data_IF_819708477492
#
_entry.id   IF_819708477492
#
_cell.length_a   1.000
_cell.length_b   1.000
_cell.length_c   1.000
_cell.angle_alpha   90.00
_cell.angle_beta   90.00
_cell.angle_gamma   90.00
#
_symmetry.space_group_name_H-M   'P 1'
#
loop_
_entity.id
_entity.type
_entity.pdbx_description
1 polymer ?
#
# COMPACT_ATOMS: atom_id res chain seq x y z
N UNK A 1 4.00 6.05 -8.34
CA UNK A 1 3.86 5.44 -7.28
C UNK A 1 4.51 4.30 -7.02
N UNK A 2 4.87 4.02 -5.91
CA UNK A 2 5.98 2.55 -5.32
C UNK A 2 4.98 2.16 -4.09
N UNK A 3 4.96 1.17 -3.97
CA UNK A 3 4.42 0.14 -2.97
C UNK A 3 5.14 -0.25 -2.04
N UNK A 4 6.14 -0.39 -1.14
CA UNK A 4 7.32 -0.31 0.19
C UNK A 4 6.76 -1.21 1.18
N UNK A 5 6.18 -2.11 1.26
CA UNK A 5 5.55 -2.38 2.31
C UNK A 5 6.54 -3.14 3.37
N UNK A 6 7.54 -3.84 2.88
CA UNK A 6 9.22 -4.39 3.57
C UNK A 6 9.72 -3.56 4.24
N UNK A 7 9.83 -2.42 3.80
CA UNK A 7 10.24 -0.98 4.29
C UNK A 7 9.59 -0.15 5.68
N UNK A 8 8.38 -0.49 5.42
CA UNK A 8 7.44 0.20 6.50
C UNK A 8 7.66 -0.87 7.56
N UNK A 9 7.12 -2.39 7.27
CA UNK A 9 6.95 -3.51 8.22
C UNK A 9 8.11 -3.23 9.39
N UNK A 10 9.50 -2.99 8.59
CA UNK A 10 10.97 -2.95 9.36
C UNK A 10 11.19 -1.79 9.62
N UNK A 11 10.11 -0.77 9.96
CA UNK A 11 10.27 0.63 10.34
C UNK A 11 11.76 1.63 9.64
N UNK A 12 12.12 1.15 8.05
CA UNK A 12 13.10 1.63 7.37
C UNK A 12 12.70 2.61 6.63
N UNK A 13 11.39 2.95 6.46
CA UNK A 13 10.88 3.42 5.40
C UNK A 13 10.93 5.30 5.55
N UNK A 14 11.22 6.18 7.13
CA UNK A 14 11.35 7.19 7.25
C UNK A 14 12.81 7.49 7.02
N UNK A 15 14.05 6.36 7.39
CA UNK A 15 15.11 6.55 7.46
C UNK A 15 15.26 6.88 5.88
N UNK A 16 14.95 5.89 4.98
CA UNK A 16 14.90 6.22 3.39
C UNK A 16 14.58 7.69 3.01
N UNK A 17 12.74 7.83 3.23
CA UNK A 17 12.24 9.21 3.13
C UNK A 17 13.34 10.60 3.15
N UNK A 18 14.17 10.39 4.61
CA UNK A 18 14.92 11.52 5.01
C UNK A 18 15.83 11.70 3.88
N UNK A 19 16.34 10.66 3.55
CA UNK A 19 17.51 10.70 2.67
C UNK A 19 16.96 10.87 0.99
N UNK A 20 16.07 10.30 0.57
CA UNK A 20 15.55 10.91 -0.77
C UNK A 20 14.93 12.72 -1.30
N UNK A 21 14.19 13.16 0.14
CA UNK A 21 14.49 14.26 0.84
C UNK A 21 15.54 15.07 -0.27
N UNK A 22 16.33 14.87 0.10
CA UNK A 22 17.89 15.48 0.23
C UNK A 22 18.46 15.80 -1.68
N UNK A 23 17.95 14.36 -1.97
CA UNK A 23 18.20 14.52 -3.16
C UNK A 23 17.36 15.44 -4.47
N UNK A 24 16.73 16.30 -3.54
CA UNK A 24 15.51 17.49 -4.32
C UNK A 24 14.61 16.47 -5.04
N UNK A 25 13.86 15.61 -4.69
CA UNK A 25 12.63 15.26 -4.52
C UNK A 25 11.62 15.15 -3.85
N UNK A 26 10.24 15.34 -3.78
CA UNK A 26 9.55 15.30 -2.95
C UNK A 26 8.39 14.16 -2.45
N UNK A 27 8.60 13.28 -1.33
CA UNK A 27 7.75 12.02 -0.64
C UNK A 27 6.61 12.44 0.07
N UNK A 28 5.47 11.69 -0.16
CA UNK A 28 4.48 11.77 0.20
C UNK A 28 3.28 10.42 0.45
N UNK A 29 2.91 9.87 1.43
CA UNK A 29 1.60 8.68 1.04
C UNK A 29 0.73 9.30 0.13
N UNK A 30 -0.08 8.21 -0.80
CA UNK A 30 -0.67 8.32 -1.24
C UNK A 30 -2.53 8.51 -1.13
N UNK A 31 -2.49 7.77 -0.23
CA UNK A 31 -3.66 7.56 1.48
C UNK A 31 -3.24 8.51 2.54
N UNK A 32 -4.17 9.34 3.58
CA UNK A 32 -3.51 9.36 4.58
C UNK A 32 -3.24 10.93 4.80
N UNK A 33 -2.48 11.35 5.80
CA UNK A 33 -2.26 13.21 5.92
C UNK A 33 -0.74 13.21 6.02
N UNK A 34 0.03 14.01 5.27
CA UNK A 34 1.38 14.57 5.34
C UNK A 34 2.18 13.37 5.32
N UNK A 35 3.21 12.92 5.62
CA UNK A 35 3.86 11.68 5.01
C UNK A 35 3.49 10.32 5.54
N UNK A 36 2.58 10.04 6.93
CA UNK A 36 2.17 8.99 6.58
C UNK A 36 1.06 8.66 5.47
N UNK A 37 1.63 7.32 5.31
CA UNK A 37 1.07 6.44 4.03
C UNK A 37 -0.20 5.13 4.75
N UNK A 38 -1.06 5.42 4.25
CA UNK A 38 -2.20 4.13 4.58
C UNK A 38 -1.78 3.30 3.09
N UNK A 39 -1.75 1.86 3.80
CA UNK A 39 -1.31 0.80 2.61
C UNK A 39 -0.03 1.18 2.43
N UNK A 40 0.98 1.33 2.71
CA UNK A 40 1.94 1.74 2.43
C UNK A 40 2.92 2.20 0.84
N UNK A 41 1.80 2.85 0.49
CA UNK A 41 1.72 3.55 -0.79
C UNK A 41 1.95 4.64 -0.61
N UNK A 42 3.42 5.35 -1.67
CA UNK A 42 4.24 6.53 -1.22
C UNK A 42 3.88 7.00 -3.25
N UNK A 43 4.04 8.31 -3.29
CA UNK A 43 3.85 9.15 -4.68
C UNK A 43 5.71 9.98 -4.29
N UNK A 44 6.71 9.49 -5.16
CA UNK A 44 7.24 10.37 -5.59
C UNK A 44 7.52 11.25 -6.77
N UNK A 45 7.71 12.51 -6.50
CA UNK A 45 7.86 13.08 -7.31
C UNK A 45 8.76 14.41 -7.25
N UNK A 46 9.47 15.02 -9.06
CA UNK A 46 10.53 16.02 -8.67
C UNK A 46 9.51 17.30 -7.99
N UNK A 47 10.69 17.98 -7.31
CA UNK A 47 10.76 19.38 -6.86
C UNK A 47 10.96 20.42 -7.55
N UNK A 48 12.27 20.22 -8.30
CA UNK A 48 12.76 21.04 -9.40
C UNK A 48 11.75 20.88 -10.71
N UNK A 49 11.75 22.47 -10.83
CA UNK A 49 11.13 22.36 -12.17
C UNK A 49 11.53 23.88 -13.21
N UNK A 50 12.59 24.88 -12.91
CA UNK A 50 13.05 25.81 -13.65
C UNK A 50 15.07 25.12 -13.66
N UNK A 51 15.36 25.05 -15.00
CA UNK A 51 16.85 25.09 -14.79
C UNK A 51 17.40 23.67 -14.79
N UNK A 52 16.33 22.94 -15.64
CA UNK A 52 17.00 21.46 -15.81
C UNK A 52 15.54 20.80 -17.11
N UNK A 53 16.26 20.44 -18.12
CA UNK A 53 15.18 19.83 -19.15
C UNK A 53 14.44 18.54 -18.72
N UNK A 54 13.39 18.68 -19.27
CA UNK A 54 12.41 17.41 -18.55
C UNK A 54 12.97 15.78 -18.83
N UNK A 55 14.00 15.75 -19.77
CA UNK A 55 14.49 14.28 -19.58
C UNK A 55 15.72 14.54 -18.86
N UNK A 56 16.28 15.35 -18.16
CA UNK A 56 16.74 15.49 -17.20
C UNK A 56 16.48 14.84 -15.63
N UNK A 57 14.91 15.74 -15.67
CA UNK A 57 14.33 15.62 -14.57
C UNK A 57 13.68 14.31 -14.61
N UNK A 58 13.21 13.41 -15.75
CA UNK A 58 12.66 11.94 -15.85
C UNK A 58 13.81 10.86 -15.23
N UNK A 59 15.11 11.29 -15.65
CA UNK A 59 15.75 10.36 -15.63
C UNK A 59 16.68 10.54 -14.41
N UNK A 60 16.56 11.66 -13.55
CA UNK A 60 17.01 11.85 -12.22
C UNK A 60 15.79 11.48 -11.15
N UNK A 61 14.44 11.38 -11.64
CA UNK A 61 13.39 10.87 -10.75
C UNK A 61 14.11 8.85 -11.12
N UNK A 62 13.63 8.73 -11.81
CA UNK A 62 13.99 7.41 -12.61
C UNK A 62 15.00 6.59 -11.52
N UNK A 63 16.38 7.51 -12.02
CA UNK A 63 17.01 6.92 -10.74
C UNK A 63 16.98 6.58 -9.50
N UNK A 64 16.30 7.53 -8.83
CA UNK A 64 16.00 7.38 -7.59
C UNK A 64 14.51 6.24 -7.22
N UNK A 65 13.88 5.91 -7.87
CA UNK A 65 12.80 5.70 -8.04
C UNK A 65 13.56 4.06 -7.90
N UNK A 66 14.20 3.52 -8.91
CA UNK A 66 15.16 2.72 -9.32
C UNK A 66 15.94 1.83 -7.83
N UNK A 67 16.63 3.21 -7.71
CA UNK A 67 17.46 2.45 -5.55
C UNK A 67 16.17 2.24 -4.70
N UNK A 68 15.03 2.60 -4.86
CA UNK A 68 13.86 2.63 -3.94
C UNK A 68 13.27 1.13 -4.16
N UNK A 69 13.40 0.96 -5.43
CA UNK A 69 12.39 -0.89 -5.89
C UNK A 69 13.78 -2.08 -5.32
N UNK A 70 15.27 -1.37 -5.34
CA UNK A 70 15.98 -2.59 -5.17
C UNK A 70 16.19 -2.40 -3.60
N UNK A 71 16.06 -1.31 -2.97
CA UNK A 71 16.14 -1.18 -1.45
C UNK A 71 14.77 -2.13 -0.83
N UNK A 72 13.94 -2.17 -1.43
CA UNK A 72 12.78 -2.88 -1.11
C UNK A 72 12.64 -4.22 -1.73
N UNK A 73 13.10 -4.65 -2.62
CA UNK A 73 13.50 -5.95 -2.96
C UNK A 73 14.13 -7.01 -2.34
N UNK A 74 15.68 -6.12 -1.76
CA UNK A 74 16.33 -6.35 -0.70
C UNK A 74 16.16 -6.72 0.53
N UNK A 75 14.75 -5.85 1.15
CA UNK A 75 14.20 -6.28 2.12
C UNK A 75 13.12 -7.09 2.07
N UNK A 76 12.42 -7.60 1.23
CA UNK A 76 11.75 -8.69 0.93
C UNK A 76 12.30 -10.17 0.75
N UNK A 77 13.47 -9.66 -0.08
CA UNK A 77 14.72 -10.91 0.22
C UNK A 77 14.39 -10.73 1.95
N UNK A 78 15.14 -10.19 2.41
CA UNK A 78 16.17 -10.10 3.85
C UNK A 78 14.42 -10.84 4.58
N UNK A 79 13.09 -10.54 4.55
CA UNK A 79 12.10 -10.94 5.43
C UNK A 79 11.91 -12.61 5.06
N UNK A 80 12.13 -12.57 3.54
CA UNK A 80 11.82 -14.08 3.59
C UNK A 80 12.56 -15.17 3.69
N UNK A 81 14.16 -14.52 4.15
CA UNK A 81 15.02 -15.36 4.39
C UNK A 81 15.41 -15.69 6.45
N UNK A 82 14.86 -14.64 6.80
CA UNK A 82 15.35 -14.63 8.32
C UNK A 82 13.90 -14.53 8.96
N UNK A 83 12.82 -14.04 8.61
CA UNK A 83 11.55 -13.82 9.53
C UNK A 83 9.85 -14.73 8.60
N UNK A 84 10.63 -15.72 7.31
CA UNK A 84 9.32 -16.17 6.70
C UNK A 84 7.85 -16.90 7.49
N UNK A 85 8.46 -17.45 8.85
CA UNK A 85 7.20 -17.78 9.84
C UNK A 85 6.23 -16.62 10.11
N UNK A 86 6.61 -15.24 10.54
CA UNK A 86 6.14 -14.20 11.19
C UNK A 86 5.23 -13.59 10.02
N UNK A 87 6.18 -13.12 8.84
CA UNK A 87 5.52 -12.68 7.39
C UNK A 87 4.60 -13.52 7.19
N UNK A 88 4.47 -15.09 7.15
CA UNK A 88 3.46 -15.58 6.68
C UNK A 88 1.93 -15.94 7.54
N UNK A 89 2.26 -15.78 9.06
CA UNK A 89 1.62 -15.93 9.70
C UNK A 89 0.88 -14.00 10.03
N UNK A 90 0.87 -13.16 9.65
CA UNK A 90 1.10 -11.50 9.34
C UNK A 90 -0.14 -11.56 8.12
N UNK A 91 0.37 -12.49 6.95
CA UNK A 91 -0.33 -12.14 5.81
C UNK A 91 -1.93 -12.95 5.98
N UNK A 92 -1.71 -14.28 6.78
CA UNK A 92 -3.13 -15.17 6.58
C UNK A 92 -3.80 -14.72 7.71
N UNK A 93 -3.14 -13.62 8.56
CA UNK A 93 -4.19 -12.66 9.95
C UNK A 93 -4.38 -11.93 8.79
N UNK A 94 -3.82 -11.12 8.04
CA UNK A 94 -4.68 -10.12 7.03
C UNK A 94 -5.53 -10.59 6.11
N UNK A 95 -5.41 -11.84 5.64
CA UNK A 95 -6.65 -12.33 4.75
C UNK A 95 -7.65 -12.66 5.82
N UNK A 96 -7.47 -13.59 6.84
CA UNK A 96 -8.65 -13.84 7.63
C UNK A 96 -9.47 -12.84 8.16
N UNK A 97 -8.69 -11.63 8.62
CA UNK A 97 -9.30 -10.36 8.97
C UNK A 97 -9.90 -9.59 7.85
N UNK A 98 -9.75 -9.34 7.06
CA UNK A 98 -10.36 -8.99 5.69
C UNK A 98 -11.71 -10.30 5.15
N UNK A 99 -11.58 -11.10 4.93
CA UNK A 99 -12.47 -12.24 4.86
C UNK A 99 -13.63 -12.46 5.78
N UNK A 100 -13.16 -11.58 7.04
CA UNK A 100 -14.58 -12.26 8.12
C UNK A 100 -15.24 -11.00 9.05
N UNK A 101 -14.17 -9.56 8.58
CA UNK A 101 -14.75 -8.85 9.82
C UNK A 101 -15.90 -8.08 9.40
N UNK A 102 -16.92 -7.62 9.98
CA UNK A 102 -18.25 -7.04 9.82
C UNK A 102 -18.29 -5.47 9.70
N UNK A 103 -16.77 -4.76 9.67
CA UNK A 103 -16.78 -3.45 10.00
C UNK A 103 -15.04 -3.27 10.08
N UNK A 104 -14.67 -2.34 9.44
CA UNK A 104 -13.17 -1.99 8.75
C UNK A 104 -13.38 -0.63 8.81
N UNK A 105 -12.13 -0.01 9.17
CA UNK A 105 -11.77 1.57 9.22
C UNK A 105 -10.99 1.54 7.69
N UNK A 106 -11.14 2.25 7.24
CA UNK A 106 -9.91 2.88 6.12
C UNK A 106 -8.98 2.39 6.19
N UNK A 107 -8.09 3.27 7.39
CA UNK A 107 -6.73 3.00 7.35
C UNK A 107 -6.69 1.24 7.67
N UNK A 108 -7.23 0.54 8.41
CA UNK A 108 -7.10 -0.96 9.00
C UNK A 108 -7.19 -1.56 7.49
N UNK A 109 -8.57 -1.64 6.49
CA UNK A 109 -8.43 -1.98 5.58
C UNK A 109 -7.47 -1.96 4.70
N UNK A 110 -6.77 -0.81 4.55
CA UNK A 110 -5.48 -0.12 3.85
C UNK A 110 -4.31 -0.73 3.77
N UNK A 111 -4.01 -0.97 5.32
CA UNK A 111 -2.81 -1.51 6.10
C UNK A 111 -2.79 -3.37 5.69
N UNK A 112 -4.00 -4.11 5.94
CA UNK A 112 -4.39 -5.51 5.70
C UNK A 112 -4.32 -6.21 4.20
N UNK A 113 -5.10 -4.92 3.13
CA UNK A 113 -4.89 -5.05 1.85
C UNK A 113 -3.37 -4.70 1.53
N UNK A 114 -2.33 -4.13 1.99
CA UNK A 114 -0.90 -4.04 1.93
C UNK A 114 -0.42 -5.02 2.30
N UNK A 115 -0.43 -5.76 3.47
CA UNK A 115 -0.31 -7.03 3.46
C UNK A 115 -0.36 -8.48 2.58
N UNK A 116 -1.52 -8.23 2.29
CA UNK A 116 -2.06 -9.49 1.53
C UNK A 116 -1.46 -8.72 -0.12
N UNK A 117 -1.14 -7.81 -0.26
CA UNK A 117 -0.28 -7.89 -1.37
C UNK A 117 1.52 -8.18 -1.19
N UNK A 118 1.69 -8.16 -0.66
CA UNK A 118 3.03 -8.36 -0.22
C UNK A 118 3.09 -10.07 0.23
N UNK A 119 2.16 -10.66 0.58
CA UNK A 119 2.35 -12.11 0.63
C UNK A 119 1.88 -12.71 -0.65
N UNK A 120 1.30 -11.82 -1.13
CA UNK A 120 0.92 -12.45 -2.87
C UNK A 120 1.99 -12.67 -3.88
N UNK A 121 2.73 -11.01 -3.73
CA UNK A 121 4.29 -10.32 -4.45
C UNK A 121 5.06 -11.66 -4.20
N UNK A 122 4.99 -12.03 -2.53
CA UNK A 122 6.34 -12.85 -2.29
C UNK A 122 6.12 -14.92 -2.39
N UNK A 123 5.13 -14.62 -2.99
CA UNK A 123 4.40 -16.03 -2.70
C UNK A 123 4.81 -17.21 -1.64
N UNK A 124 3.99 -15.79 -0.78
CA UNK A 124 3.73 -16.55 0.88
C UNK A 124 2.64 -16.94 0.98
N UNK A 125 1.64 -16.57 0.14
CA UNK A 125 0.09 -16.86 0.82
C UNK A 125 -0.39 -17.28 -0.89
N UNK A 126 -1.27 -18.20 -0.30
CA UNK A 126 -1.89 -18.79 -2.16
C UNK A 126 -3.38 -18.55 -2.08
N UNK A 127 -4.02 -17.43 -1.38
CA UNK A 127 -5.26 -16.79 -1.50
C UNK A 127 -5.41 -15.31 -2.06
N UNK A 128 -6.52 -15.00 -2.48
CA UNK A 128 -6.88 -13.79 -3.76
C UNK A 128 -5.71 -13.86 -4.82
N UNK A 129 -5.28 -15.22 -5.38
CA UNK A 129 -3.69 -15.24 -6.55
C UNK A 129 -4.91 -14.52 -7.26
N UNK A 130 -5.87 -14.10 -7.61
CA UNK A 130 -6.62 -13.96 -9.09
C UNK A 130 -6.88 -12.07 -8.93
N UNK A 131 -6.85 -11.70 -7.25
CA UNK A 131 -7.26 -10.47 -7.23
C UNK A 131 -6.79 -9.56 -7.43
N UNK A 132 -7.50 -8.43 -7.99
CA UNK A 132 -6.37 -7.05 -8.13
C UNK A 132 -6.38 -6.43 -7.20
N UNK A 133 -5.76 -6.29 -5.88
CA UNK A 133 -5.42 -5.58 -4.36
C UNK A 133 -5.36 -4.21 -4.91
N UNK A 134 -5.03 -3.77 -5.80
CA UNK A 134 -4.67 -2.28 -6.00
C UNK A 134 -6.16 -1.18 -6.38
N UNK A 135 -7.04 -1.89 -7.10
CA UNK A 135 -8.00 -2.16 -7.43
C UNK A 135 -9.25 -2.03 -6.27
N UNK A 136 -8.88 -2.90 -5.80
CA UNK A 136 -9.90 -3.01 -4.03
C UNK A 136 -9.37 -1.81 -3.49
N UNK A 137 -7.95 -1.96 -3.36
CA UNK A 137 -7.98 -0.70 -2.24
C UNK A 137 -8.52 1.26 -2.94
N UNK A 138 -8.88 0.73 -4.30
CA UNK A 138 -9.65 1.85 -4.94
C UNK A 138 -10.96 2.30 -4.29
N UNK A 139 -11.49 0.63 -4.69
CA UNK A 139 -13.27 0.83 -4.78
C UNK A 139 -13.83 0.76 -3.27
N UNK A 140 -12.67 0.80 -2.01
CA UNK A 140 -13.01 1.38 -0.79
C UNK A 140 -12.60 2.18 0.18
N UNK A 141 -11.99 3.18 -0.78
CA UNK A 141 -12.19 4.94 -0.10
C UNK A 141 -13.64 4.88 -0.06
N UNK A 142 -13.66 6.06 1.19
CA UNK A 142 -14.61 6.55 1.69
C UNK A 142 -15.90 7.36 0.36
N UNK A 143 -15.18 8.45 -0.68
CA UNK A 143 -16.18 8.61 -1.53
C UNK A 143 -16.69 7.71 -2.66
N UNK A 144 -15.66 6.46 -2.90
CA UNK A 144 -16.47 5.48 -3.81
C UNK A 144 -17.32 4.23 -3.26
N UNK A 145 -17.05 4.45 -2.11
CA UNK A 145 -18.66 3.84 -1.12
C UNK A 145 -19.63 4.66 -1.61
N UNK A 146 -19.74 5.81 -1.65
CA UNK A 146 -20.87 6.65 -1.08
C UNK A 146 -21.38 6.79 -2.66
N UNK A 147 -20.18 6.92 -3.60
CA UNK A 147 -20.74 6.75 -4.76
C UNK A 147 -21.67 5.67 -5.43
N UNK A 148 -21.48 5.00 -4.90
CA UNK A 148 -22.38 3.66 -4.89
C UNK A 148 -23.55 3.60 -4.11
N UNK A 149 -23.98 4.45 -3.43
CA UNK A 149 -25.18 4.55 -2.70
C UNK A 149 -25.89 5.59 -2.93
N UNK A 150 -27.40 5.69 -3.39
CA UNK A 150 -28.34 6.72 -2.94
C UNK A 150 -28.18 8.01 -1.77
N UNK A 151 -28.03 7.32 -0.98
CA UNK A 151 -27.67 7.89 0.65
C UNK A 151 -26.61 8.06 0.97
N UNK A 152 -26.86 9.38 2.04
CA UNK A 152 -26.02 9.46 3.00
C UNK A 152 -25.39 8.93 3.77
N UNK A 153 -24.16 8.23 3.94
CA UNK A 153 -23.69 7.03 4.88
C UNK A 153 -22.74 7.18 5.76
N UNK A 154 -23.19 7.21 7.55
CA UNK A 154 -22.46 7.19 8.45
C UNK A 154 -20.79 6.63 8.66
N UNK A 155 -20.11 7.07 9.61
CA UNK A 155 -18.68 6.80 9.12
C UNK A 155 -18.97 5.22 9.49
N UNK A 156 -19.76 4.53 10.23
CA UNK A 156 -20.07 3.25 10.92
C UNK A 156 -20.56 2.43 9.63
N UNK A 157 -21.70 2.59 9.20
CA UNK A 157 -22.16 2.56 7.82
C UNK A 157 -20.98 2.10 6.60
N UNK A 158 -20.45 3.45 6.66
CA UNK A 158 -19.21 3.23 5.86
C UNK A 158 -18.09 1.85 6.52
N UNK A 159 -17.91 1.67 7.80
CA UNK A 159 -17.30 0.81 7.61
C UNK A 159 -18.11 -0.29 7.57
N UNK A 160 -18.86 -0.94 7.48
CA UNK A 160 -19.60 -2.11 7.53
C UNK A 160 -19.67 -2.09 5.89
N UNK A 161 -20.09 -1.61 5.13
CA UNK A 161 -20.21 -1.59 3.52
C UNK A 161 -18.84 -1.95 2.60
N UNK A 162 -17.63 -1.39 3.34
CA UNK A 162 -16.60 -1.13 3.46
C UNK A 162 -16.32 -2.74 3.49
N UNK A 163 -16.13 -3.06 4.74
CA UNK A 163 -15.63 -4.69 5.02
C UNK A 163 -16.70 -5.75 4.02
N UNK A 164 -17.74 -5.52 3.86
CA UNK A 164 -18.89 -5.90 2.66
C UNK A 164 -17.82 -6.29 1.32
N UNK A 165 -17.76 -5.01 0.94
CA UNK A 165 -16.78 -5.37 -0.17
C UNK A 165 -15.80 -6.23 -0.63
N UNK A 166 -14.66 -5.66 0.83
CA UNK A 166 -13.66 -6.36 0.45
C UNK A 166 -14.00 -8.03 0.76
N UNK A 167 -15.05 -8.45 0.97
CA UNK A 167 -15.13 -9.79 1.74
C UNK A 167 -15.75 -10.45 0.19
N UNK A 168 -16.47 -9.57 -0.26
CA UNK A 168 -17.22 -10.42 -1.71
C UNK A 168 -16.24 -10.27 -2.60
N UNK A 169 -15.32 -9.34 -2.64
CA UNK A 169 -14.43 -9.39 -3.87
C UNK A 169 -12.94 -10.47 -3.61
N UNK A 170 -12.87 -10.62 -2.15
CA UNK A 170 -11.93 -11.29 -1.75
C UNK A 170 -12.08 -12.93 -1.88
N UNK A 171 -13.70 -13.15 -1.42
CA UNK A 171 -14.45 -14.38 -1.28
C UNK A 171 -15.05 -14.79 -3.01
N UNK A 172 -15.48 -14.49 -3.69
CA UNK A 172 -16.31 -14.74 -4.88
C UNK A 172 -14.98 -15.42 -5.91
N UNK A 173 -15.72 -16.09 -6.63
CA UNK A 173 -14.46 -17.03 -7.56
C UNK A 173 -14.23 -16.38 -9.19
#
# INVERSE_FOLDING_TARGET
>A
MVHLPALSITNQIEKLLIGISQLGVAVRGVYGEGTKSMGHLYQISNQGTLGASEETLIDKISQIVAQIVEKEERMRAHLKKNNLYEIEDDCYRAYGLLTNARRMSTEEAMKLLSLLKLGKEMEIIDKAKDKDIYRLMVKIQPNNILSSTDTELTTKERDKMRAEIIRNELLEN
#
